data_IF_630341193330
#
_entry.id   IF_630341193330
#
_cell.length_a   1.000
_cell.length_b   1.000
_cell.length_c   1.000
_cell.angle_alpha   90.00
_cell.angle_beta   90.00
_cell.angle_gamma   90.00
#
_symmetry.space_group_name_H-M   'P 1'
#
loop_
_entity.id
_entity.type
_entity.pdbx_description
1 polymer ?
#
# COMPACT_ATOMS: atom_id res chain seq x y z
N UNK A 1 -17.90 -20.11 9.02
CA UNK A 1 -16.91 -20.52 7.94
C UNK A 1 -16.78 -19.31 6.82
N UNK A 2 -17.65 -18.77 6.25
CA UNK A 2 -18.04 -18.21 5.26
C UNK A 2 -17.13 -16.58 5.26
N UNK A 3 -17.15 -15.79 6.39
CA UNK A 3 -16.52 -15.11 6.82
C UNK A 3 -15.10 -14.94 6.88
N UNK A 4 -14.57 -16.07 7.76
CA UNK A 4 -12.98 -15.82 7.53
C UNK A 4 -12.30 -16.58 5.92
N UNK A 5 -13.23 -16.94 5.14
CA UNK A 5 -12.39 -16.91 3.46
C UNK A 5 -12.22 -15.81 3.12
N UNK A 6 -13.58 -14.70 3.27
CA UNK A 6 -13.33 -13.65 2.53
C UNK A 6 -12.58 -12.60 3.48
N UNK A 7 -12.54 -12.74 4.58
CA UNK A 7 -10.94 -12.03 5.21
C UNK A 7 -9.70 -12.51 4.53
N UNK A 8 -9.36 -13.34 4.73
CA UNK A 8 -8.01 -14.27 3.82
C UNK A 8 -8.16 -13.67 2.82
N UNK A 9 -8.97 -13.80 2.10
CA UNK A 9 -8.99 -13.41 1.02
C UNK A 9 -8.41 -11.81 0.52
N UNK A 10 -9.23 -11.06 1.27
CA UNK A 10 -9.23 -9.62 1.28
C UNK A 10 -7.65 -9.26 1.63
N UNK A 11 -7.14 -10.05 2.79
CA UNK A 11 -5.94 -9.55 2.94
C UNK A 11 -4.60 -10.44 2.08
N UNK A 12 -4.56 -11.81 1.50
CA UNK A 12 -4.14 -12.07 0.12
C UNK A 12 -3.92 -10.80 -0.74
N UNK A 13 -5.04 -10.56 -1.29
CA UNK A 13 -5.19 -9.13 -2.08
C UNK A 13 -4.55 -7.96 -1.73
N UNK A 14 -4.76 -7.52 -0.77
CA UNK A 14 -4.34 -6.48 -0.07
C UNK A 14 -2.97 -6.68 0.13
N UNK A 15 -1.85 -8.26 -0.31
CA UNK A 15 -0.63 -7.87 -0.11
C UNK A 15 -0.08 -8.08 -1.84
N UNK A 16 -0.88 -8.80 -2.24
CA UNK A 16 -0.62 -9.37 -3.42
C UNK A 16 -0.78 -7.79 -4.87
N UNK A 17 -1.61 -7.48 -4.35
CA UNK A 17 -1.87 -6.59 -5.79
C UNK A 17 -0.69 -5.28 -5.45
N UNK A 18 0.02 -4.76 -3.86
CA UNK A 18 0.71 -3.89 -4.17
C UNK A 18 2.14 -4.43 -4.51
N UNK A 19 2.34 -5.36 -4.36
CA UNK A 19 3.59 -6.08 -4.81
C UNK A 19 3.71 -5.84 -6.51
N UNK A 20 2.56 -6.93 -6.99
CA UNK A 20 2.51 -6.32 -8.49
C UNK A 20 2.35 -5.28 -8.89
N UNK A 21 1.90 -3.93 -8.44
CA UNK A 21 2.15 -2.66 -8.71
C UNK A 21 3.29 -2.45 -8.21
N UNK A 22 4.09 -2.35 -7.46
CA UNK A 22 5.54 -2.43 -7.28
C UNK A 22 6.82 -2.58 -8.52
N UNK A 23 6.69 -4.00 -8.91
CA UNK A 23 7.08 -5.31 -9.68
C UNK A 23 6.86 -4.15 -11.19
N UNK A 24 5.50 -3.88 -11.22
CA UNK A 24 5.29 -3.11 -12.81
C UNK A 24 5.64 -1.96 -12.50
N UNK A 25 5.64 -1.04 -11.66
CA UNK A 25 6.18 0.31 -11.93
C UNK A 25 7.83 0.17 -11.74
N UNK A 26 8.79 -0.30 -10.87
CA UNK A 26 9.66 -0.56 -11.19
C UNK A 26 10.27 -1.12 -12.63
N UNK A 27 9.66 -1.87 -13.51
CA UNK A 27 9.94 -1.95 -14.64
C UNK A 27 9.83 -1.19 -15.74
N UNK A 28 9.09 -0.46 -15.35
CA UNK A 28 8.74 0.74 -16.38
C UNK A 28 9.01 1.95 -16.03
N UNK A 29 9.71 2.14 -15.20
CA UNK A 29 10.15 3.43 -14.80
C UNK A 29 11.59 3.22 -14.23
N UNK A 30 12.78 3.58 -14.37
CA UNK A 30 13.95 3.66 -13.29
C UNK A 30 13.73 4.79 -11.92
N UNK A 31 14.12 3.95 -10.76
CA UNK A 31 13.86 4.41 -9.60
C UNK A 31 14.09 6.30 -9.48
N UNK A 32 15.12 6.51 -10.63
CA UNK A 32 15.43 7.98 -10.27
C UNK A 32 14.42 8.66 -10.73
N UNK A 33 13.90 8.17 -11.97
CA UNK A 33 12.98 8.91 -12.00
C UNK A 33 11.87 10.00 -11.79
N UNK A 34 11.52 11.18 -11.86
CA UNK A 34 10.67 11.88 -10.84
C UNK A 34 9.82 11.67 -10.88
N UNK A 35 8.79 11.15 -11.87
CA UNK A 35 7.72 9.94 -11.88
C UNK A 35 7.56 8.77 -11.26
N UNK A 36 8.43 8.00 -10.51
CA UNK A 36 8.63 6.86 -10.31
C UNK A 36 7.42 6.99 -8.77
N UNK A 37 7.68 8.13 -7.91
CA UNK A 37 7.29 7.97 -6.74
C UNK A 37 5.92 8.42 -7.07
N UNK A 38 5.44 9.52 -7.50
CA UNK A 38 4.12 9.88 -7.80
C UNK A 38 2.97 8.86 -8.45
N UNK A 39 3.58 7.93 -9.29
CA UNK A 39 2.78 7.27 -10.08
C UNK A 39 2.69 5.64 -9.32
N UNK A 40 3.62 5.16 -7.97
CA UNK A 40 3.72 4.41 -7.50
C UNK A 40 2.73 4.78 -6.54
N UNK A 41 2.81 5.87 -5.46
CA UNK A 41 2.01 6.43 -4.63
C UNK A 41 0.49 6.63 -5.14
N UNK A 42 -0.08 6.91 -6.21
CA UNK A 42 -1.47 6.78 -6.81
C UNK A 42 -1.58 5.63 -7.23
N UNK A 43 -0.85 5.02 -7.60
CA UNK A 43 -1.32 3.12 -7.61
C UNK A 43 -1.28 2.90 -6.39
N UNK A 44 -1.01 2.98 -5.22
CA UNK A 44 -1.37 1.96 -3.87
C UNK A 44 -2.49 3.17 -3.71
N UNK A 45 -3.22 4.36 -3.66
CA UNK A 45 -3.70 4.94 -3.23
C UNK A 45 -5.22 4.05 -3.92
N UNK A 46 -5.32 3.93 -5.17
CA UNK A 46 -5.95 3.64 -6.15
C UNK A 46 -6.18 2.12 -5.31
N UNK A 47 -5.35 1.35 -4.82
CA UNK A 47 -5.57 -0.17 -4.63
C UNK A 47 -6.11 -0.02 -3.19
N UNK A 48 -6.01 0.96 -2.29
CA UNK A 48 -6.40 1.30 -1.20
C UNK A 48 -7.86 1.91 -1.16
N UNK A 49 -8.35 3.04 -2.39
CA UNK A 49 -9.51 3.11 -2.81
C UNK A 49 -10.35 1.80 -3.05
N UNK A 50 -10.34 1.01 -4.00
CA UNK A 50 -10.81 -0.75 -4.02
C UNK A 50 -11.01 -1.60 -2.89
N UNK A 51 -9.90 -1.51 -2.43
CA UNK A 51 -9.92 -2.83 -0.81
C UNK A 51 -11.15 -1.93 -0.01
N UNK A 52 -10.83 -0.80 0.24
CA UNK A 52 -11.82 -0.18 1.15
C UNK A 52 -13.03 0.05 0.90
N UNK A 53 -13.21 0.33 -0.28
CA UNK A 53 -14.40 0.03 -0.57
C UNK A 53 -15.31 -0.82 -0.69
N UNK A 54 -14.82 -1.77 -1.37
CA UNK A 54 -15.23 -3.75 -0.90
C UNK A 54 -15.32 -4.35 -0.15
N UNK A 55 -14.10 -3.48 1.19
CA UNK A 55 -14.23 -4.49 2.72
C UNK A 55 -14.62 -3.40 3.64
N UNK A 56 -15.44 -2.75 3.41
CA UNK A 56 -15.70 -1.95 4.59
C UNK A 56 -15.63 -1.91 6.41
N UNK A 57 -16.05 -3.25 6.19
CA UNK A 57 -15.58 -3.63 8.01
C UNK A 57 -14.42 -4.33 8.09
N UNK A 58 -13.41 -4.49 7.20
CA UNK A 58 -12.17 -5.19 7.14
C UNK A 58 -11.25 -4.15 7.13
N UNK A 59 -11.42 -3.15 6.36
CA UNK A 59 -10.93 -1.54 5.49
C UNK A 59 -9.81 -1.60 6.55
N UNK A 60 -9.91 -1.31 7.43
CA UNK A 60 -8.82 -1.01 8.60
C UNK A 60 -7.78 -1.88 8.76
N UNK A 61 -8.02 -3.46 9.06
CA UNK A 61 -7.36 -4.45 9.28
C UNK A 61 -6.91 -4.68 8.05
N UNK A 62 -7.33 -4.74 6.56
CA UNK A 62 -6.45 -4.55 5.53
C UNK A 62 -5.20 -3.04 5.77
N UNK A 63 -5.80 -2.39 5.96
CA UNK A 63 -4.36 -1.02 6.08
C UNK A 63 -2.99 -1.49 7.41
N UNK A 64 -3.79 -1.96 8.30
CA UNK A 64 -3.08 -2.23 8.86
C UNK A 64 -2.10 -3.65 8.57
N UNK A 65 -2.59 -4.45 8.35
CA UNK A 65 -1.73 -5.52 7.77
C UNK A 65 -0.92 -5.09 6.61
N UNK A 66 -1.40 -4.05 5.60
CA UNK A 66 -0.60 -3.59 4.31
C UNK A 66 0.48 -2.59 5.12
N UNK A 67 0.12 -1.99 6.46
CA UNK A 67 1.38 -0.83 7.20
C UNK A 67 2.28 -1.84 7.43
N UNK A 68 2.07 -2.81 8.65
CA UNK A 68 2.88 -3.93 9.19
C UNK A 68 3.44 -4.31 8.09
N UNK A 69 3.62 -4.82 6.86
CA UNK A 69 3.74 -5.60 5.65
C UNK A 69 4.61 -4.49 5.21
N UNK A 70 4.56 -3.41 5.36
CA UNK A 70 5.30 -2.26 4.73
C UNK A 70 6.50 -1.79 5.77
N UNK A 71 6.47 -1.72 6.96
CA UNK A 71 7.16 -1.75 8.06
C UNK A 71 8.21 -2.78 8.15
N UNK A 72 7.89 -3.98 7.64
CA UNK A 72 8.55 -5.31 7.96
C UNK A 72 9.43 -5.16 6.62
N UNK A 73 9.12 -4.95 5.65
CA UNK A 73 10.29 -4.43 4.54
C UNK A 73 10.98 -3.21 4.88
N UNK A 74 11.13 -1.99 5.32
CA UNK A 74 11.31 -1.12 6.14
C UNK A 74 12.38 -1.64 6.99
N UNK A 75 12.08 -2.23 7.54
CA UNK A 75 13.18 -2.49 8.89
C UNK A 75 14.41 -3.75 7.98
N UNK A 76 13.56 -4.41 7.33
CA UNK A 76 14.36 -5.33 6.55
C UNK A 76 15.62 -4.75 5.59
N UNK A 77 14.74 -3.35 5.02
CA UNK A 77 15.86 -2.53 4.02
C UNK A 77 16.94 -2.10 4.77
N UNK A 78 16.46 -1.24 6.05
CA UNK A 78 17.33 -0.65 7.37
C UNK A 78 18.45 -1.52 7.46
N UNK A 79 18.35 -2.84 7.68
CA UNK A 79 19.63 -4.16 8.35
C UNK A 79 20.11 -4.19 7.19
N UNK A 80 19.84 -4.76 6.26
CA UNK A 80 20.34 -5.13 4.97
C UNK A 80 21.15 -4.06 3.84
N UNK A 81 20.97 -2.33 4.46
CA UNK A 81 21.52 -1.24 4.14
C UNK A 81 22.86 -1.06 4.62
N UNK A 82 22.69 -0.99 6.16
CA UNK A 82 23.74 -0.93 6.88
C UNK A 82 25.00 -1.95 6.80
N UNK A 83 24.51 -3.27 6.19
CA UNK A 83 25.41 -4.13 6.03
C UNK A 83 26.20 -4.37 4.59
N UNK A 84 25.69 -3.34 3.74
CA UNK A 84 26.43 -2.64 2.70
C UNK A 84 26.83 -1.70 2.01
N UNK A 85 27.23 -0.60 3.31
CA UNK A 85 27.56 0.66 3.07
C UNK A 85 27.52 1.47 2.45
N UNK A 86 25.73 1.56 2.10
CA UNK A 86 25.62 2.35 1.53
C UNK A 86 25.39 3.84 1.17
N UNK A 87 25.19 4.48 0.26
CA UNK A 87 25.14 6.21 0.23
C UNK A 87 23.70 6.49 1.36
N UNK A 88 23.86 7.33 1.95
CA UNK A 88 23.11 8.04 2.68
C UNK A 88 21.78 8.26 1.56
N UNK A 89 22.28 8.80 0.38
CA UNK A 89 20.96 9.11 -0.43
C UNK A 89 20.26 8.28 -0.99
N UNK A 90 20.74 6.61 -1.18
CA UNK A 90 20.14 5.49 -1.23
C UNK A 90 19.00 5.67 -0.34
N UNK A 91 19.48 5.47 0.99
CA UNK A 91 18.86 5.22 2.42
C UNK A 91 17.43 6.13 2.17
N UNK A 92 17.86 7.12 2.06
CA UNK A 92 16.42 8.19 2.17
C UNK A 92 15.60 8.24 0.96
N UNK A 93 16.03 8.08 0.02
CA UNK A 93 15.28 7.71 -1.24
C UNK A 93 14.52 6.44 -0.82
N UNK A 94 14.73 5.53 -0.25
CA UNK A 94 14.74 3.94 0.01
C UNK A 94 13.82 4.26 1.44
N UNK A 95 13.70 5.33 1.99
CA UNK A 95 12.82 5.41 3.05
C UNK A 95 11.30 6.26 2.64
N UNK A 96 12.08 7.05 1.97
CA UNK A 96 10.47 8.27 0.95
C UNK A 96 9.90 7.62 0.14
N UNK A 97 9.99 6.03 -0.48
CA UNK A 97 9.29 5.79 -1.26
C UNK A 97 8.39 5.01 -0.54
N UNK A 98 8.45 4.19 0.66
CA UNK A 98 8.29 3.34 1.86
C UNK A 98 7.14 4.15 2.18
N UNK A 99 7.36 5.26 2.79
CA UNK A 99 6.73 6.37 3.68
C UNK A 99 5.48 6.51 2.92
N UNK A 100 5.91 6.78 1.44
CA UNK A 100 4.67 7.41 0.42
C UNK A 100 3.83 6.55 -0.16
N UNK A 101 4.80 4.92 -0.03
CA UNK A 101 3.51 3.96 -0.18
C UNK A 101 2.40 3.81 0.86
N UNK A 102 3.10 3.70 2.01
CA UNK A 102 2.23 3.41 3.58
C UNK A 102 1.22 4.74 3.46
N UNK A 103 1.10 5.75 3.19
CA UNK A 103 0.59 6.94 3.31
C UNK A 103 -0.37 7.31 2.27
N UNK A 104 -0.12 6.91 0.91
CA UNK A 104 -1.63 7.00 -0.15
C UNK A 104 -2.19 5.52 0.26
N UNK A 105 -1.92 4.30 0.64
CA UNK A 105 -2.47 3.04 0.70
C UNK A 105 -3.36 3.65 1.93
N UNK A 106 -3.17 4.24 3.08
CA UNK A 106 -4.21 4.11 4.17
C UNK A 106 -5.27 5.51 3.39
N UNK A 107 -4.46 6.77 3.48
CA UNK A 107 -5.34 7.56 2.49
C UNK A 107 -6.64 6.99 1.72
N UNK A 108 -5.88 6.28 0.35
CA UNK A 108 -7.10 5.21 -0.06
C UNK A 108 -8.03 4.90 0.45
N UNK A 109 -7.69 4.02 1.16
CA UNK A 109 -8.73 3.14 2.06
C UNK A 109 -9.75 3.83 2.65
N UNK A 110 -9.23 5.11 3.38
CA UNK A 110 -10.23 6.06 4.15
C UNK A 110 -10.93 6.76 3.19
N UNK A 111 -10.67 6.99 1.96
CA UNK A 111 -11.88 7.20 0.87
C UNK A 111 -12.75 6.42 0.42
N UNK A 112 -11.60 5.25 0.28
CA UNK A 112 -12.90 4.22 -0.55
C UNK A 112 -13.84 3.76 0.89
N UNK A 113 -13.72 3.97 2.11
CA UNK A 113 -14.78 3.78 2.92
C UNK A 113 -15.76 4.70 2.99
N UNK A 114 -15.04 6.01 3.18
CA UNK A 114 -15.85 7.48 3.12
C UNK A 114 -17.18 6.88 2.02
N UNK A 115 -16.54 6.84 0.65
CA UNK A 115 -17.40 6.96 -0.42
C UNK A 115 -18.59 5.81 -0.65
N UNK A 116 -17.96 4.45 0.48
CA UNK A 116 -18.93 3.34 0.18
C UNK A 116 -19.92 3.65 1.30
N UNK A 117 -19.47 4.33 2.81
CA UNK A 117 -20.04 5.19 3.58
C UNK A 117 -21.77 5.98 2.83
N UNK A 118 -20.88 6.89 1.83
CA UNK A 118 -22.16 7.93 1.66
C UNK A 118 -23.07 7.12 0.63
N UNK A 119 -22.97 6.41 -0.17
CA UNK A 119 -23.87 5.38 -0.87
C UNK A 119 -25.03 4.52 -0.08
N UNK A 120 -24.43 4.00 1.41
CA UNK A 120 -25.68 3.25 2.25
C UNK A 120 -26.78 4.79 2.49
N UNK A 121 -26.39 5.56 2.88
CA UNK A 121 -27.32 6.42 3.72
C UNK A 121 -27.71 7.60 2.11
N UNK A 122 -27.91 7.35 0.45
CA UNK A 122 -28.44 7.79 -0.27
C UNK A 122 -29.90 7.20 -0.56
N UNK A 123 -29.88 5.89 -0.13
CA UNK A 123 -30.88 4.74 -0.41
C UNK A 123 -31.67 4.62 1.07
N UNK A 124 -31.68 4.98 2.28
CA UNK A 124 -32.54 4.98 3.27
C UNK A 124 -33.02 6.63 3.48
#
# INVERSE_FOLDING_TARGET
MLKSRRRAIAIVLGIVYPLILTVVVTKLLAPESLLFLPLLATGYLLIGIILGFRWRTDAWVLGLCLMAFWIIVLIGSVILTDTVGSNIKVFFQGFAWQLSVIVATFAGIALGRILNGRRLTEYD
#
